data_IF_941102991792
#
_entry.id   IF_941102991792
#
_cell.length_a   1.000
_cell.length_b   1.000
_cell.length_c   1.000
_cell.angle_alpha   90.00
_cell.angle_beta   90.00
_cell.angle_gamma   90.00
#
_symmetry.space_group_name_H-M   'P 1'
#
loop_
_entity.id
_entity.type
_entity.pdbx_description
1 polymer ?
#
# COMPACT_ATOMS: atom_id res chain seq x y z
N UNK A 1 -9.83 -3.91 -4.37
CA UNK A 1 -9.27 -3.64 -3.37
C UNK A 1 -9.20 -4.07 -1.91
N UNK A 2 -8.37 -5.38 -1.16
CA UNK A 2 -8.97 -6.33 -0.19
C UNK A 2 -7.77 -5.56 0.73
N UNK A 3 -8.14 -5.63 2.14
CA UNK A 3 -7.23 -5.74 3.26
C UNK A 3 -5.97 -6.61 3.07
N UNK A 4 -4.81 -6.03 2.84
CA UNK A 4 -3.56 -7.10 2.37
C UNK A 4 -3.46 -7.32 3.88
N UNK A 5 -3.50 -8.57 4.44
CA UNK A 5 -3.07 -8.65 6.16
C UNK A 5 -1.66 -9.49 5.68
N UNK A 6 -1.15 -9.75 6.83
CA UNK A 6 0.36 -10.29 6.86
C UNK A 6 0.53 -11.94 6.34
N UNK A 7 -0.48 -12.87 5.69
CA UNK A 7 -0.41 -13.47 5.00
C UNK A 7 -0.47 -13.14 3.43
N UNK A 8 -0.85 -11.93 3.06
CA UNK A 8 -1.08 -11.51 1.62
C UNK A 8 0.71 -11.08 1.15
N UNK A 9 1.48 -10.71 2.23
CA UNK A 9 2.88 -10.54 2.07
C UNK A 9 3.72 -11.25 2.29
N UNK A 10 3.55 -12.65 2.92
CA UNK A 10 4.53 -13.43 2.84
C UNK A 10 4.56 -14.39 1.41
N UNK A 11 3.20 -14.52 0.57
CA UNK A 11 3.42 -14.85 -0.44
C UNK A 11 4.10 -13.98 -2.28
N UNK A 12 4.33 -12.97 -1.78
CA UNK A 12 4.33 -11.79 -2.09
C UNK A 12 5.71 -11.99 -3.14
N UNK A 13 6.11 -12.36 -4.63
CA UNK A 13 7.54 -12.43 -4.83
C UNK A 13 8.58 -11.60 -4.21
N UNK A 14 9.58 -11.51 -4.11
CA UNK A 14 11.01 -10.89 -3.99
C UNK A 14 10.70 -9.47 -4.34
N UNK A 15 10.56 -9.50 -5.64
CA UNK A 15 10.06 -8.37 -6.43
C UNK A 15 9.15 -7.85 -6.52
N UNK A 16 8.08 -8.42 -5.84
CA UNK A 16 6.75 -7.62 -5.21
C UNK A 16 6.83 -6.27 -4.36
N UNK A 17 5.80 -5.03 -4.40
CA UNK A 17 5.70 -4.01 -3.85
C UNK A 17 4.57 -3.95 -2.83
N UNK A 18 4.68 -3.29 -2.32
CA UNK A 18 3.23 -2.53 -1.30
C UNK A 18 2.81 -1.40 -1.43
N UNK A 19 2.12 -0.82 -1.87
CA UNK A 19 1.70 0.41 -1.71
C UNK A 19 0.43 0.26 -0.61
N UNK A 20 0.80 1.26 0.22
CA UNK A 20 -0.55 1.30 1.31
C UNK A 20 -1.56 2.34 0.77
N UNK A 21 -2.71 1.96 0.65
CA UNK A 21 -3.55 3.11 0.26
C UNK A 21 -3.95 3.85 1.20
N UNK A 22 -4.33 3.82 2.43
CA UNK A 22 -4.76 5.00 3.26
C UNK A 22 -3.44 4.74 4.77
N UNK A 23 -3.25 5.81 5.21
CA UNK A 23 -2.75 5.48 6.17
C UNK A 23 -3.22 5.80 7.58
N UNK A 24 -3.69 4.52 8.04
CA UNK A 24 -4.74 4.09 9.64
C UNK A 24 -4.48 5.01 10.27
N UNK A 25 -3.20 5.46 10.48
CA UNK A 25 -2.13 6.64 11.71
C UNK A 25 -2.09 5.21 12.66
N UNK A 26 -1.91 4.17 12.25
CA UNK A 26 -1.75 2.56 13.06
C UNK A 26 0.15 2.81 12.69
N UNK A 27 0.94 3.09 13.48
CA UNK A 27 2.75 3.53 13.73
C UNK A 27 2.82 1.73 12.93
N UNK A 28 2.37 0.62 13.05
CA UNK A 28 3.29 -0.52 13.05
C UNK A 28 2.69 -1.40 11.97
N UNK A 29 1.84 -0.56 10.93
CA UNK A 29 0.96 -1.99 10.50
C UNK A 29 1.34 -2.87 9.28
N UNK A 30 1.86 -1.63 8.08
CA UNK A 30 2.03 -2.24 6.51
C UNK A 30 3.42 -1.98 6.57
N UNK A 31 4.47 -0.74 7.13
CA UNK A 31 5.74 -0.85 6.63
C UNK A 31 6.80 -1.43 7.47
N UNK A 32 6.53 -1.92 8.88
CA UNK A 32 7.32 -2.56 9.46
C UNK A 32 7.16 -4.58 8.69
N UNK A 33 5.81 -4.60 8.36
CA UNK A 33 5.82 -6.22 7.99
C UNK A 33 6.20 -6.15 6.24
N UNK A 34 6.21 -5.24 5.73
CA UNK A 34 7.02 -4.89 4.57
C UNK A 34 8.38 -5.12 4.62
N UNK A 35 9.34 -4.21 5.87
CA UNK A 35 10.30 -4.66 5.86
C UNK A 35 10.72 -6.05 6.30
N UNK A 36 9.71 -6.45 7.22
CA UNK A 36 10.40 -7.99 7.41
C UNK A 36 10.39 -9.13 6.62
N UNK A 37 9.66 -8.63 5.56
CA UNK A 37 9.22 -9.26 4.52
C UNK A 37 10.45 -9.40 3.40
N UNK A 38 11.34 -8.22 3.55
CA UNK A 38 12.15 -7.31 2.77
C UNK A 38 11.68 -6.93 1.17
N UNK A 39 10.38 -6.60 1.07
CA UNK A 39 9.94 -6.33 -0.27
C UNK A 39 9.83 -4.55 0.05
N UNK A 40 9.45 -3.92 -1.15
CA UNK A 40 9.33 -2.53 -0.74
C UNK A 40 8.10 -1.80 -0.32
N UNK A 41 8.15 -1.56 0.36
CA UNK A 41 6.99 -0.53 0.88
C UNK A 41 6.59 1.16 0.44
N UNK A 42 5.93 1.75 -0.40
CA UNK A 42 5.30 3.08 -1.06
C UNK A 42 3.55 3.09 -0.17
N UNK A 43 3.26 4.64 0.02
CA UNK A 43 2.44 5.11 0.46
C UNK A 43 2.15 6.33 -0.32
N UNK A 44 0.83 6.90 0.22
CA UNK A 44 0.89 8.28 -0.33
C UNK A 44 1.85 9.55 0.03
N UNK A 45 2.41 10.28 -0.82
CA UNK A 45 3.21 11.44 -0.58
C UNK A 45 2.42 12.21 0.57
N UNK A 46 2.68 12.73 1.44
CA UNK A 46 2.61 13.64 2.36
C UNK A 46 1.41 14.85 1.92
N UNK A 47 1.77 15.63 0.74
CA UNK A 47 1.16 16.38 0.44
C UNK A 47 -0.36 16.10 -1.14
N UNK A 48 -0.43 14.87 -0.55
CA UNK A 48 -1.66 14.60 -1.25
C UNK A 48 -2.37 13.45 -0.59
N UNK A 49 -2.06 12.97 0.31
CA UNK A 49 -2.78 12.66 2.31
C UNK A 49 -4.16 13.41 1.81
N UNK A 50 -4.57 14.75 1.72
CA UNK A 50 -6.09 14.93 1.50
C UNK A 50 -6.76 14.40 0.30
N UNK A 51 -5.65 14.00 -0.73
CA UNK A 51 -7.02 13.27 -1.79
C UNK A 51 -7.28 11.49 -1.08
N UNK A 52 -7.12 11.36 -0.03
CA UNK A 52 -7.75 10.36 0.60
C UNK A 52 -9.02 10.96 1.44
N UNK A 53 -10.17 10.13 0.89
CA UNK A 53 -11.27 10.32 1.20
C UNK A 53 -12.00 9.13 2.27
N UNK A 54 -12.13 9.29 3.38
CA UNK A 54 -13.11 8.68 4.64
C UNK A 54 -14.61 8.71 4.19
N UNK A 55 -15.06 7.18 3.95
CA UNK A 55 -16.72 7.09 4.10
C UNK A 55 -17.23 8.18 5.45
N UNK A 56 -16.87 7.17 6.61
CA UNK A 56 -17.29 7.54 7.63
C UNK A 56 -15.51 7.25 9.10
N UNK A 57 -16.19 7.80 10.40
CA UNK A 57 -14.83 7.84 10.95
C UNK A 57 -14.92 6.35 11.45
N UNK A 58 -15.36 5.65 10.88
CA UNK A 58 -15.01 3.96 11.29
C UNK A 58 -15.24 3.59 12.66
N UNK A 59 -15.95 2.25 12.93
CA UNK A 59 -16.11 2.32 14.31
C UNK A 59 -15.64 0.85 14.39
N UNK A 60 -14.62 0.83 15.62
CA UNK A 60 -14.35 -0.34 15.74
C UNK A 60 -15.72 -1.89 16.51
N UNK A 61 -15.85 -2.95 15.44
CA UNK A 61 -16.75 -3.64 16.36
C UNK A 61 -16.96 -4.32 17.61
N UNK A 62 -16.17 -4.26 18.92
CA UNK A 62 -15.99 -4.65 19.93
C UNK A 62 -15.94 -3.51 20.53
N UNK A 63 -14.95 -2.26 20.16
CA UNK A 63 -15.25 -1.27 21.26
C UNK A 63 -16.20 -0.03 21.25
N UNK A 64 -16.57 0.53 19.84
CA UNK A 64 -17.43 1.12 19.57
C UNK A 64 -16.53 2.29 18.74
N UNK A 65 -15.24 2.82 19.05
CA UNK A 65 -14.42 3.58 19.18
C UNK A 65 -13.85 3.57 18.05
N UNK A 66 -14.07 5.22 17.48
CA UNK A 66 -13.27 5.68 15.90
C UNK A 66 -12.16 4.80 15.53
N UNK A 67 -12.13 4.06 14.64
CA UNK A 67 -10.46 3.91 14.04
C UNK A 67 -10.66 3.49 12.71
N UNK A 68 -10.05 4.12 11.53
CA UNK A 68 -9.59 4.64 10.37
C UNK A 68 -9.58 3.26 9.33
N UNK A 69 -8.83 2.34 10.14
CA UNK A 69 -9.54 0.14 9.73
C UNK A 69 -10.54 0.25 9.17
N UNK A 70 -11.48 0.43 9.72
CA UNK A 70 -12.60 0.13 10.09
C UNK A 70 -13.94 1.06 9.34
N UNK A 71 -13.26 2.09 8.40
CA UNK A 71 -13.58 2.76 7.06
C UNK A 71 -14.00 2.49 6.10
N UNK A 72 -14.44 2.64 4.86
CA UNK A 72 -13.99 2.57 3.58
C UNK A 72 -13.45 3.82 2.81
N UNK A 73 -12.36 3.64 2.41
CA UNK A 73 -12.17 5.11 1.22
C UNK A 73 -12.25 5.19 0.31
N UNK A 74 -12.80 6.35 -0.26
CA UNK A 74 -13.09 7.08 -2.12
C UNK A 74 -11.65 7.68 -2.43
N UNK A 75 -11.27 7.56 -3.68
CA UNK A 75 -9.82 8.06 -4.50
C UNK A 75 -10.59 8.63 -5.65
N UNK A 76 -9.93 9.65 -6.14
CA UNK A 76 -9.95 9.87 -7.37
C UNK A 76 -8.88 9.02 -8.28
N UNK A 77 -9.57 8.23 -9.34
CA UNK A 77 -9.07 6.97 -10.25
C UNK A 77 -8.33 7.17 -11.18
N UNK A 78 -7.95 8.21 -11.31
CA UNK A 78 -6.98 8.89 -12.37
C UNK A 78 -5.71 9.26 -11.57
N UNK A 79 -5.83 10.04 -10.20
CA UNK A 79 -4.25 10.52 -9.36
C UNK A 79 -3.92 8.85 -8.60
N UNK A 80 -4.75 8.07 -8.14
CA UNK A 80 -5.00 6.50 -7.58
C UNK A 80 -4.04 6.12 -8.78
N UNK A 81 -4.09 5.69 -10.09
CA UNK A 81 -3.28 5.61 -11.37
C UNK A 81 -2.34 6.00 -11.35
N UNK A 82 -1.91 7.38 -11.59
CA UNK A 82 -0.71 8.22 -11.66
C UNK A 82 0.46 7.43 -10.02
N UNK A 83 -0.32 7.40 -9.28
CA UNK A 83 0.17 7.18 -7.79
C UNK A 83 0.97 5.68 -7.77
N UNK A 84 0.21 4.67 -8.70
CA UNK A 84 0.25 2.83 -9.02
C UNK A 84 1.59 3.34 -9.97
N UNK A 85 1.60 3.99 -10.83
CA UNK A 85 2.73 3.90 -11.99
C UNK A 85 4.08 4.57 -11.44
N UNK A 86 4.06 5.33 -10.56
CA UNK A 86 5.15 6.18 -9.67
C UNK A 86 5.67 4.65 -9.46
N UNK A 87 4.89 3.74 -8.18
CA UNK A 87 5.18 2.66 -7.87
C UNK A 87 6.07 1.79 -8.44
N UNK A 88 5.19 1.69 -9.74
CA UNK A 88 6.01 0.76 -10.37
C UNK A 88 7.11 1.04 -11.44
N UNK A 89 7.00 2.51 -11.36
CA UNK A 89 8.45 2.63 -12.27
C UNK A 89 9.14 2.90 -11.84
N UNK A 90 9.86 2.87 -10.51
CA UNK A 90 10.83 3.02 -9.29
C UNK A 90 10.72 1.73 -8.98
N UNK A 91 10.20 0.51 -9.28
CA UNK A 91 10.71 -1.16 -9.03
C UNK A 91 10.75 -1.69 -9.47
N UNK A 92 9.80 -1.18 -11.33
CA UNK A 92 10.30 -2.33 -12.12
C UNK A 92 11.75 -3.13 -12.53
N UNK A 93 13.00 -2.29 -11.77
CA UNK A 93 14.40 -2.68 -12.24
C UNK A 93 14.87 -4.27 -11.87
N UNK A 94 13.81 -4.47 -10.65
CA UNK A 94 14.20 -5.76 -10.09
C UNK A 94 13.40 -7.05 -10.23
N UNK A 95 12.34 -7.06 -11.83
CA UNK A 95 11.76 -7.75 -12.26
C UNK A 95 12.53 -9.19 -12.84
N UNK A 96 12.74 -10.42 -12.95
CA UNK A 96 13.92 -11.20 -13.24
C UNK A 96 13.51 -11.11 -14.63
N UNK A 97 12.49 -11.02 -15.32
CA UNK A 97 12.58 -10.87 -17.13
C UNK A 97 13.38 -9.80 -17.37
N UNK A 98 13.43 -8.72 -16.67
CA UNK A 98 13.97 -7.40 -16.71
C UNK A 98 15.59 -7.62 -16.48
N UNK A 99 15.71 -8.05 -16.14
CA UNK A 99 17.08 -8.49 -15.63
C UNK A 99 17.91 -9.45 -16.58
N UNK A 100 17.21 -10.23 -17.04
CA UNK A 100 17.39 -11.15 -18.01
C UNK A 100 18.25 -10.11 -19.72
N UNK A 101 17.27 -9.10 -19.55
CA UNK A 101 16.95 -8.38 -20.82
C UNK A 101 18.20 -7.18 -20.95
N UNK A 102 18.64 -6.92 -19.84
CA UNK A 102 19.59 -5.50 -19.63
C UNK A 102 20.94 -6.52 -19.88
N UNK A 103 21.16 -7.50 -19.49
CA UNK A 103 22.26 -8.86 -19.46
C UNK A 103 22.69 -9.78 -20.88
N UNK A 104 22.19 -8.63 -22.00
CA UNK A 104 21.91 -8.91 -23.48
C UNK A 104 22.57 -7.94 -24.28
#
# INVERSE_FOLDING_TARGET
>A
MHGAGLTHLLFLPDWGAIMELYNCDDRNCYKDLASLRGVKYFTWPPEKSHLIYPADDGRHPQTGDPHKKFTNYRFDPAELQRQVKLVSSDHGKGHPRLLLRSRR
#
